data_IF_060411851418
#
_entry.id   IF_060411851418
#
_cell.length_a   1.000
_cell.length_b   1.000
_cell.length_c   1.000
_cell.angle_alpha   90.00
_cell.angle_beta   90.00
_cell.angle_gamma   90.00
#
_symmetry.space_group_name_H-M   'P 1'
#
loop_
_entity.id
_entity.type
_entity.pdbx_description
1 polymer ?
#
# COMPACT_ATOMS: atom_id res chain seq x y z
N UNK A 1 -14.24 -57.43 2.51
CA UNK A 1 -12.67 -57.88 2.40
C UNK A 1 -12.97 -59.57 2.29
N UNK A 2 -12.93 -60.49 1.73
CA UNK A 2 -12.96 -61.61 1.72
C UNK A 2 -11.46 -62.08 1.94
N UNK A 3 -11.21 -62.74 2.58
CA UNK A 3 -9.70 -63.20 3.06
C UNK A 3 -9.66 -64.93 2.20
N UNK A 4 -9.18 -64.25 0.84
CA UNK A 4 -8.71 -65.33 0.02
C UNK A 4 -7.78 -66.12 1.22
N UNK A 5 -7.69 -67.42 1.69
CA UNK A 5 -6.74 -68.26 1.84
C UNK A 5 -5.97 -67.95 0.50
N UNK A 6 -4.61 -67.69 1.12
CA UNK A 6 -3.30 -67.04 0.15
C UNK A 6 -2.38 -68.46 0.06
N UNK A 7 -2.14 -69.52 -0.88
CA UNK A 7 -0.92 -70.33 -1.07
C UNK A 7 -1.26 -71.63 -0.38
N UNK A 8 -2.48 -71.77 -0.19
CA UNK A 8 -2.79 -72.74 0.78
C UNK A 8 -2.40 -74.30 0.30
N UNK A 9 -2.62 -74.72 -0.92
CA UNK A 9 -2.26 -75.74 -1.46
C UNK A 9 -0.65 -75.97 -1.92
N UNK A 10 -0.30 -74.53 -3.11
CA UNK A 10 0.34 -74.42 -3.98
C UNK A 10 1.82 -73.69 -3.10
N UNK A 11 1.64 -73.51 -1.90
CA UNK A 11 2.53 -73.26 -0.92
C UNK A 11 3.10 -71.63 -1.34
N UNK A 12 2.23 -70.88 -2.78
CA UNK A 12 2.90 -69.57 -3.44
C UNK A 12 2.23 -68.42 -2.71
N UNK A 13 2.68 -67.67 -2.07
CA UNK A 13 2.35 -65.97 -2.04
C UNK A 13 1.72 -66.06 -3.36
N UNK A 14 0.05 -65.90 -3.80
CA UNK A 14 -0.52 -65.90 -5.00
C UNK A 14 -0.56 -63.99 -4.71
N UNK A 15 -0.93 -63.90 -3.67
CA UNK A 15 -1.02 -61.81 -3.09
C UNK A 15 -0.12 -61.35 -3.15
N UNK A 16 1.47 -62.09 -3.11
CA UNK A 16 2.58 -60.76 -3.35
C UNK A 16 2.89 -60.92 -4.70
N UNK A 17 2.72 -61.98 -5.39
CA UNK A 17 2.17 -62.23 -7.04
C UNK A 17 1.56 -61.47 -7.94
N UNK A 18 0.80 -61.52 -7.49
CA UNK A 18 -0.82 -60.35 -7.90
C UNK A 18 -0.30 -59.03 -7.65
N UNK A 19 0.62 -58.44 -6.46
CA UNK A 19 0.69 -56.87 -5.93
C UNK A 19 2.16 -56.64 -7.13
N UNK A 20 2.75 -57.83 -7.02
CA UNK A 20 3.93 -57.52 -8.34
C UNK A 20 4.28 -56.85 -9.64
N UNK A 21 3.01 -58.06 -10.06
CA UNK A 21 2.08 -57.97 -11.62
C UNK A 21 1.63 -56.52 -11.42
N UNK A 22 0.72 -56.07 -10.66
CA UNK A 22 0.00 -55.00 -10.83
C UNK A 22 0.63 -53.81 -10.63
N UNK A 23 2.02 -53.58 -10.28
CA UNK A 23 3.07 -52.88 -9.90
C UNK A 23 3.66 -52.28 -11.13
N UNK A 24 3.70 -53.77 -12.28
CA UNK A 24 4.20 -53.31 -13.50
C UNK A 24 3.25 -52.86 -14.08
N UNK A 25 2.01 -53.48 -14.39
CA UNK A 25 0.68 -53.29 -15.35
C UNK A 25 0.73 -51.82 -14.84
N UNK A 26 0.70 -51.27 -13.29
CA UNK A 26 0.95 -49.87 -13.10
C UNK A 26 1.58 -48.61 -13.97
N UNK A 27 2.85 -49.26 -14.43
CA UNK A 27 3.49 -48.43 -15.30
C UNK A 27 3.25 -47.42 -16.36
N UNK A 28 2.21 -47.41 -17.03
CA UNK A 28 1.73 -46.38 -17.94
C UNK A 28 1.08 -45.78 -17.02
N UNK A 29 0.07 -45.96 -16.07
CA UNK A 29 -0.59 -44.94 -15.11
C UNK A 29 0.45 -44.16 -14.56
N UNK A 30 2.11 -44.98 -13.87
CA UNK A 30 2.58 -43.86 -13.27
C UNK A 30 3.34 -42.77 -14.40
N UNK A 31 3.07 -43.38 -15.25
CA UNK A 31 3.76 -42.09 -16.51
C UNK A 31 3.16 -40.92 -17.06
N UNK A 32 2.05 -41.32 -16.82
CA UNK A 32 0.76 -40.13 -16.58
C UNK A 32 0.77 -39.15 -15.48
N UNK A 33 0.59 -39.58 -14.29
CA UNK A 33 0.76 -39.22 -12.81
C UNK A 33 2.12 -38.15 -12.95
N UNK A 34 3.40 -39.00 -13.68
CA UNK A 34 4.18 -37.83 -13.79
C UNK A 34 4.49 -36.93 -14.84
N UNK A 35 3.17 -37.09 -15.33
CA UNK A 35 3.00 -35.81 -16.87
C UNK A 35 2.38 -34.87 -16.28
N UNK A 36 1.69 -35.20 -15.21
CA UNK A 36 0.43 -34.29 -14.52
C UNK A 36 1.15 -33.49 -13.61
N UNK A 37 2.05 -34.27 -12.68
CA UNK A 37 3.05 -33.24 -11.55
C UNK A 37 4.43 -32.44 -12.31
N UNK A 38 4.89 -33.15 -13.68
CA UNK A 38 5.50 -32.12 -14.41
C UNK A 38 4.54 -30.91 -14.84
N UNK A 39 3.55 -30.73 -16.01
CA UNK A 39 2.77 -29.96 -16.06
C UNK A 39 2.15 -28.66 -14.86
N UNK A 40 1.98 -29.69 -13.58
CA UNK A 40 1.84 -28.67 -12.41
C UNK A 40 2.61 -27.80 -12.17
N UNK A 41 3.97 -28.40 -12.23
CA UNK A 41 5.27 -27.99 -12.05
C UNK A 41 5.59 -26.76 -12.76
N UNK A 42 5.42 -26.90 -14.29
CA UNK A 42 5.69 -26.06 -15.43
C UNK A 42 4.43 -24.61 -14.87
N UNK A 43 2.98 -24.73 -14.66
CA UNK A 43 2.02 -24.27 -14.13
C UNK A 43 2.51 -23.20 -13.26
N UNK A 44 2.64 -23.51 -12.51
CA UNK A 44 3.78 -22.89 -11.16
C UNK A 44 4.75 -21.62 -11.30
N UNK A 45 5.86 -22.65 -12.38
CA UNK A 45 6.82 -21.89 -12.86
C UNK A 45 6.29 -20.71 -13.60
N UNK A 46 5.53 -20.99 -14.41
CA UNK A 46 4.45 -19.74 -15.28
C UNK A 46 4.16 -18.79 -14.60
N UNK A 47 3.84 -18.77 -13.67
CA UNK A 47 2.83 -18.00 -12.62
C UNK A 47 3.60 -16.84 -11.77
N UNK A 48 4.53 -18.08 -11.35
CA UNK A 48 5.58 -17.19 -10.87
C UNK A 48 6.54 -16.15 -11.48
N UNK A 49 6.61 -15.90 -12.74
CA UNK A 49 7.40 -15.56 -13.90
C UNK A 49 6.09 -14.70 -14.04
N UNK A 50 5.29 -15.21 -13.80
CA UNK A 50 3.91 -13.60 -14.86
C UNK A 50 3.67 -12.82 -13.29
N UNK A 51 3.99 -13.15 -11.70
CA UNK A 51 3.70 -12.63 -10.72
C UNK A 51 4.81 -10.97 -11.05
N UNK A 52 6.20 -11.65 -11.24
CA UNK A 52 7.62 -11.12 -11.53
C UNK A 52 7.19 -10.14 -12.61
N UNK A 53 6.79 -10.39 -14.17
CA UNK A 53 6.45 -9.46 -15.08
C UNK A 53 5.34 -8.03 -14.53
N UNK A 54 4.13 -8.76 -13.90
CA UNK A 54 3.56 -7.61 -12.88
C UNK A 54 3.75 -6.55 -12.42
N UNK A 55 4.81 -7.02 -11.74
CA UNK A 55 5.51 -5.83 -11.08
C UNK A 55 6.51 -4.89 -11.73
N UNK A 56 7.00 -5.53 -12.94
CA UNK A 56 7.80 -4.90 -13.83
C UNK A 56 6.71 -3.81 -14.90
N UNK A 57 5.81 -4.12 -14.97
CA UNK A 57 4.12 -3.86 -15.70
C UNK A 57 3.97 -2.74 -14.86
N UNK A 58 3.70 -2.46 -13.41
CA UNK A 58 3.23 -1.71 -12.70
C UNK A 58 4.49 -0.20 -12.82
N UNK A 59 5.89 -0.74 -12.60
CA UNK A 59 6.78 -0.18 -12.16
C UNK A 59 7.25 0.75 -13.86
N UNK A 60 6.80 0.20 -14.93
CA UNK A 60 6.29 0.93 -16.11
C UNK A 60 5.93 1.71 -16.15
N UNK A 61 4.38 1.08 -16.01
CA UNK A 61 3.56 2.48 -15.78
C UNK A 61 3.05 3.23 -14.72
N UNK A 62 4.18 3.42 -13.96
CA UNK A 62 4.20 4.71 -12.61
C UNK A 62 4.87 5.72 -13.75
N UNK A 63 6.25 5.33 -14.16
CA UNK A 63 6.96 6.06 -14.86
C UNK A 63 6.37 6.82 -16.20
N UNK A 64 5.21 5.86 -16.97
CA UNK A 64 4.39 6.09 -17.66
C UNK A 64 3.73 7.66 -17.65
N UNK A 65 3.49 7.71 -16.29
CA UNK A 65 2.21 8.85 -15.63
C UNK A 65 2.94 10.14 -15.94
N UNK A 66 1.93 11.21 -16.16
CA UNK A 66 2.34 12.63 -15.92
C UNK A 66 2.32 12.93 -14.55
N UNK A 67 1.69 12.66 -13.65
CA UNK A 67 1.87 12.35 -12.26
C UNK A 67 2.83 12.55 -11.24
N UNK A 68 3.44 11.26 -12.22
CA UNK A 68 5.07 10.90 -11.36
C UNK A 68 5.74 12.40 -11.80
N UNK A 69 5.37 12.78 -13.02
CA UNK A 69 6.51 14.01 -13.76
C UNK A 69 6.08 15.68 -13.40
N UNK A 70 4.90 15.43 -12.57
CA UNK A 70 4.52 16.97 -11.83
C UNK A 70 4.89 16.72 -10.25
N UNK A 71 5.33 15.60 -9.79
CA UNK A 71 5.92 15.52 -8.24
C UNK A 71 6.19 16.50 -7.65
N UNK A 72 6.50 17.05 -7.09
CA UNK A 72 7.08 18.47 -6.44
C UNK A 72 7.39 17.95 -4.94
N UNK A 73 8.72 18.70 -4.66
CA UNK A 73 8.90 18.83 -3.14
C UNK A 73 9.08 20.16 -2.83
N UNK A 74 9.20 20.37 -1.68
CA UNK A 74 8.90 21.30 -0.75
C UNK A 74 10.30 21.79 0.21
N UNK A 75 10.47 22.73 0.25
CA UNK A 75 11.75 22.83 1.10
C UNK A 75 11.45 24.33 1.75
N UNK A 76 11.70 23.93 3.44
CA UNK A 76 11.54 25.27 3.96
C UNK A 76 13.10 25.97 4.47
N UNK A 77 13.06 27.06 4.31
CA UNK A 77 14.23 27.70 5.66
C UNK A 77 14.20 27.35 6.73
N UNK A 78 13.26 27.63 7.34
CA UNK A 78 12.99 27.28 9.24
C UNK A 78 11.93 26.05 9.58
N UNK A 79 12.58 25.19 10.57
CA UNK A 79 11.92 24.35 11.19
C UNK A 79 10.29 24.67 12.20
N UNK A 80 10.26 26.02 11.97
CA UNK A 80 8.70 26.35 12.38
C UNK A 80 7.83 26.11 11.59
N UNK A 81 8.29 25.80 10.06
CA UNK A 81 7.48 26.39 9.16
C UNK A 81 7.53 24.38 8.38
N UNK A 82 6.13 24.35 8.25
CA UNK A 82 5.81 22.66 7.65
C UNK A 82 5.23 23.51 5.99
N UNK A 83 6.21 22.78 4.75
CA UNK A 83 5.46 23.29 3.54
C UNK A 83 4.96 21.56 2.72
N UNK A 84 4.31 21.28 2.62
CA UNK A 84 3.77 19.62 1.82
C UNK A 84 2.89 20.35 0.44
N UNK A 85 3.29 19.71 -0.39
CA UNK A 85 3.37 19.95 -2.04
C UNK A 85 1.59 18.79 -2.18
N UNK A 86 0.75 19.17 -2.83
CA UNK A 86 -0.25 18.06 -3.30
C UNK A 86 -0.71 18.28 -5.10
N UNK A 87 -1.65 16.91 -5.18
CA UNK A 87 -1.80 17.49 -6.35
C UNK A 87 -1.21 17.26 -7.27
N UNK A 88 -1.93 17.89 -8.89
CA UNK A 88 -1.25 18.07 -10.56
C UNK A 88 -0.64 19.32 -10.50
N UNK A 89 -1.56 20.13 -9.84
CA UNK A 89 -1.73 22.17 -9.87
C UNK A 89 -0.55 22.82 -9.32
N UNK A 90 0.75 21.65 -8.57
CA UNK A 90 1.68 22.13 -7.75
C UNK A 90 2.89 23.19 -8.81
N UNK A 91 3.13 24.36 -8.89
CA UNK A 91 4.40 24.87 -9.43
C UNK A 91 5.60 25.04 -8.67
N UNK A 92 6.69 25.10 -9.80
CA UNK A 92 7.60 24.98 -8.93
C UNK A 92 7.73 27.02 -8.64
N UNK A 93 9.01 27.12 -7.44
CA UNK A 93 8.68 28.54 -7.08
C UNK A 93 8.73 28.56 -5.87
N UNK A 94 8.90 30.40 -5.71
CA UNK A 94 9.96 30.65 -4.03
C UNK A 94 8.34 31.40 -3.44
N UNK A 95 8.65 30.94 -2.22
CA UNK A 95 7.38 32.75 -1.62
C UNK A 95 8.50 32.92 -0.02
N UNK A 96 8.69 33.82 -0.17
CA UNK A 96 9.17 34.63 1.61
C UNK A 96 8.36 35.15 2.07
N UNK A 97 7.70 35.33 3.40
CA UNK A 97 7.07 35.99 4.46
C UNK A 97 7.61 35.82 6.27
N UNK A 98 7.29 36.67 6.89
CA UNK A 98 7.24 36.75 8.44
C UNK A 98 6.04 35.86 8.40
N UNK A 99 6.17 35.16 10.06
CA UNK A 99 4.71 34.74 10.39
C UNK A 99 5.08 35.93 11.58
N UNK A 100 3.73 36.95 11.30
CA UNK A 100 3.83 37.74 12.80
C UNK A 100 2.66 37.20 13.71
N UNK A 101 2.03 36.12 13.82
CA UNK A 101 1.20 36.27 14.09
C UNK A 101 1.14 34.25 14.42
N UNK A 102 0.65 33.04 15.17
CA UNK A 102 0.17 32.06 15.10
C UNK A 102 -1.33 32.34 15.60
N UNK A 103 -2.19 31.27 14.74
CA UNK A 103 -3.77 31.48 14.92
C UNK A 103 -3.19 30.24 16.48
N UNK A 104 -4.54 30.94 17.58
CA UNK A 104 -4.44 30.26 18.78
C UNK A 104 -6.25 30.04 19.36
N UNK A 105 -6.60 29.34 20.55
CA UNK A 105 -7.51 29.50 20.75
C UNK A 105 -7.89 30.37 22.15
N UNK A 106 -9.23 31.15 22.11
CA UNK A 106 -9.20 31.73 23.72
C UNK A 106 -9.02 30.60 24.99
N UNK A 107 -8.46 31.42 25.83
CA UNK A 107 -8.34 30.46 27.62
C UNK A 107 -9.12 31.38 28.01
N UNK A 108 -10.28 31.40 28.85
CA UNK A 108 -10.74 31.90 30.24
C UNK A 108 -10.16 31.28 31.34
N UNK A 109 -9.96 32.14 32.08
CA UNK A 109 -10.08 31.83 33.86
C UNK A 109 -10.59 32.30 34.61
N UNK A 110 -11.28 31.68 35.74
CA UNK A 110 -11.63 32.35 37.24
C UNK A 110 -11.22 31.66 38.24
N UNK A 111 -10.44 32.82 39.13
CA UNK A 111 -10.43 32.18 40.54
C UNK A 111 -11.45 31.59 41.17
N UNK A 112 -11.48 30.38 41.59
CA UNK A 112 -12.60 29.75 42.22
C UNK A 112 -12.32 29.06 43.80
N UNK A 113 -13.17 29.14 44.69
CA UNK A 113 -13.80 28.32 45.55
C UNK A 113 -14.02 26.55 45.41
N UNK A 114 -12.87 25.86 45.50
CA UNK A 114 -13.24 24.37 45.09
C UNK A 114 -14.07 23.63 46.05
N UNK A 115 -14.47 24.18 47.17
CA UNK A 115 -15.39 23.59 48.14
C UNK A 115 -16.63 24.46 48.41
N UNK A 116 -16.86 25.83 48.08
CA UNK A 116 -18.12 26.33 47.86
C UNK A 116 -19.16 26.00 47.19
N UNK A 117 -20.21 25.68 48.45
CA UNK A 117 -21.91 25.55 47.09
C UNK A 117 -22.24 26.54 47.17
N UNK A 118 -22.82 27.32 45.81
CA UNK A 118 -23.88 27.71 45.55
C UNK A 118 -22.77 28.91 44.86
N UNK A 119 -21.67 29.07 44.85
CA UNK A 119 -21.16 30.15 44.68
C UNK A 119 -20.90 31.02 43.12
N UNK A 120 -21.37 29.91 42.35
CA UNK A 120 -21.44 30.03 40.91
C UNK A 120 -22.58 29.99 40.27
N UNK A 121 -23.48 30.60 39.67
CA UNK A 121 -24.61 30.23 38.93
C UNK A 121 -25.33 29.07 38.38
N UNK A 122 -26.15 28.21 38.76
CA UNK A 122 -26.65 26.69 38.24
C UNK A 122 -27.32 26.99 37.07
N UNK A 123 -27.37 28.37 36.17
CA UNK A 123 -27.40 28.51 34.93
C UNK A 123 -26.92 29.51 33.89
N UNK A 124 -26.47 29.74 33.14
CA UNK A 124 -25.86 30.87 32.61
C UNK A 124 -25.33 31.04 31.19
N UNK A 125 -25.06 31.70 30.53
CA UNK A 125 -24.71 31.92 28.88
C UNK A 125 -23.86 31.58 28.48
N UNK A 126 -22.96 31.15 27.81
CA UNK A 126 -21.80 30.94 27.02
C UNK A 126 -22.63 31.40 25.24
N UNK A 127 -21.85 32.94 25.20
CA UNK A 127 -21.68 33.17 24.16
C UNK A 127 -20.29 32.96 23.00
N UNK A 128 -20.78 32.51 22.06
CA UNK A 128 -19.80 32.28 20.77
C UNK A 128 -19.14 33.24 19.60
N UNK A 129 -18.04 33.54 19.34
CA UNK A 129 -18.33 34.50 18.82
C UNK A 129 -16.82 35.49 18.93
N UNK A 130 -16.47 36.77 17.89
CA UNK A 130 -15.43 37.37 18.39
C UNK A 130 -15.34 37.91 19.77
N UNK A 131 -14.34 37.46 20.44
CA UNK A 131 -13.88 38.57 21.72
C UNK A 131 -12.93 39.21 21.42
N UNK A 132 -12.73 40.61 22.10
CA UNK A 132 -11.65 41.55 21.90
C UNK A 132 -11.27 41.76 23.01
N UNK A 133 -11.68 41.29 24.36
CA UNK A 133 -11.57 41.18 25.52
C UNK A 133 -12.49 41.94 26.45
N UNK A 134 -13.06 42.41 25.73
CA UNK A 134 -14.20 43.19 26.26
C UNK A 134 -15.38 42.14 26.37
N UNK A 135 -15.46 40.88 25.83
CA UNK A 135 -16.98 40.28 25.66
C UNK A 135 -17.45 40.01 23.88
N UNK A 136 -18.09 39.38 23.92
CA UNK A 136 -18.82 39.12 22.61
C UNK A 136 -19.68 39.93 22.16
N UNK A 137 -19.65 40.94 21.66
CA UNK A 137 -20.67 41.67 20.89
C UNK A 137 -21.95 41.37 19.88
N UNK A 138 -21.25 40.65 18.94
CA UNK A 138 -22.17 39.91 18.11
C UNK A 138 -21.55 38.20 17.97
N UNK A 139 -22.58 37.41 18.85
CA UNK A 139 -22.55 36.06 18.88
C UNK A 139 -23.26 35.59 17.86
N UNK A 140 -22.13 34.53 17.49
CA UNK A 140 -22.56 33.95 16.42
C UNK A 140 -23.46 32.29 16.61
N UNK A 141 -23.29 32.34 18.10
CA UNK A 141 -24.31 31.50 18.11
C UNK A 141 -24.08 31.95 20.39
N UNK A 142 -25.25 31.66 21.28
CA UNK A 142 -25.69 31.52 22.45
C UNK A 142 -26.20 30.43 22.68
N UNK A 143 -25.30 29.76 23.88
CA UNK A 143 -25.83 28.43 24.73
C UNK A 143 -26.11 29.11 25.96
N UNK A 144 -27.12 28.08 26.58
CA UNK A 144 -27.34 28.21 27.79
C UNK A 144 -27.01 26.55 28.60
N UNK A 145 -26.14 27.06 29.73
CA UNK A 145 -25.51 26.05 30.22
C UNK A 145 -26.73 25.93 31.48
N UNK A 146 -26.96 24.80 31.50
CA UNK A 146 -27.94 24.35 32.75
C UNK A 146 -27.04 23.40 33.89
N UNK A 147 -27.52 23.23 35.21
CA UNK A 147 -26.60 22.00 35.65
C UNK A 147 -28.50 21.27 36.12
N UNK A 148 -28.17 20.16 35.44
CA UNK A 148 -29.25 19.16 35.14
C UNK A 148 -29.11 17.59 35.87
N UNK A 149 -30.24 17.32 36.47
CA UNK A 149 -30.28 16.09 37.25
C UNK A 149 -31.52 16.27 38.07
N UNK A 150 -31.39 14.84 38.84
CA UNK A 150 -32.93 14.82 40.00
C UNK A 150 -32.35 13.58 41.09
N UNK A 151 -31.79 14.42 42.59
CA UNK A 151 -31.87 15.85 42.76
C UNK A 151 -31.22 16.86 41.57
N UNK A 152 -30.87 17.71 41.60
CA UNK A 152 -30.44 18.92 40.56
C UNK A 152 -28.79 18.91 41.33
N UNK A 153 -27.63 18.72 40.57
CA UNK A 153 -25.92 18.87 41.20
C UNK A 153 -26.18 20.18 41.88
N UNK A 154 -25.54 20.31 43.25
CA UNK A 154 -25.01 21.91 43.62
C UNK A 154 -24.18 22.12 42.82
N UNK A 155 -24.08 23.93 42.28
CA UNK A 155 -23.00 24.44 41.84
C UNK A 155 -21.91 24.90 42.24
N UNK A 156 -21.63 23.71 41.59
CA UNK A 156 -19.96 23.72 42.62
C UNK A 156 -18.98 23.84 40.96
N UNK A 157 -17.47 24.24 41.03
CA UNK A 157 -16.67 24.40 40.25
C UNK A 157 -16.60 23.13 38.79
N UNK A 158 -16.67 21.70 39.98
CA UNK A 158 -16.38 21.01 38.85
C UNK A 158 -17.70 20.16 38.07
N UNK A 159 -18.94 20.79 38.97
CA UNK A 159 -19.96 20.26 38.37
C UNK A 159 -20.28 21.30 37.20
N UNK A 160 -20.20 22.13 37.38
CA UNK A 160 -20.21 23.59 35.97
C UNK A 160 -19.16 23.41 34.87
N UNK A 161 -18.30 22.69 35.01
CA UNK A 161 -17.26 22.29 34.18
C UNK A 161 -17.10 20.70 33.09
N UNK A 162 -18.28 20.21 34.15
CA UNK A 162 -18.57 18.75 33.88
C UNK A 162 -19.90 19.08 32.93
N UNK A 163 -20.66 20.10 33.03
CA UNK A 163 -21.85 20.57 32.31
C UNK A 163 -21.31 20.89 30.33
N UNK A 164 -20.47 21.95 30.93
CA UNK A 164 -19.95 22.74 29.94
C UNK A 164 -19.49 21.65 28.80
N UNK A 165 -18.57 20.92 29.94
CA UNK A 165 -17.59 19.99 28.74
C UNK A 165 -19.16 18.91 27.95
N UNK A 166 -20.52 18.33 28.81
CA UNK A 166 -21.27 17.95 28.22
C UNK A 166 -22.34 18.46 27.15
N UNK A 167 -22.47 19.84 27.45
CA UNK A 167 -22.86 20.52 26.64
C UNK A 167 -22.36 20.52 24.71
N UNK A 168 -21.36 19.48 24.66
CA UNK A 168 -20.11 19.61 23.24
C UNK A 168 -20.75 21.12 22.51
N UNK A 169 -20.02 21.97 22.96
CA UNK A 169 -20.29 23.94 22.39
C UNK A 169 -18.97 23.82 21.86
N UNK A 170 -18.18 22.81 21.88
CA UNK A 170 -16.51 23.78 21.09
C UNK A 170 -15.58 24.01 22.12
N UNK A 171 -15.83 23.96 24.05
CA UNK A 171 -15.35 24.78 24.77
C UNK A 171 -15.16 23.52 25.54
N UNK A 172 -13.58 23.45 26.20
CA UNK A 172 -13.50 22.71 27.46
C UNK A 172 -13.26 23.26 28.38
N UNK A 173 -13.55 22.65 29.70
CA UNK A 173 -13.45 22.93 30.79
C UNK A 173 -13.35 21.81 31.72
N UNK A 174 -12.04 22.67 32.92
CA UNK A 174 -11.63 21.86 33.41
C UNK A 174 -11.08 22.99 34.95
N UNK A 175 -11.20 22.22 36.53
CA UNK A 175 -10.87 23.05 37.59
C UNK A 175 -9.46 22.63 37.62
N UNK A 176 -8.44 23.88 37.86
CA UNK A 176 -7.40 22.87 38.12
C UNK A 176 -6.85 23.42 39.62
N UNK A 177 -6.83 22.63 40.80
CA UNK A 177 -6.82 23.06 42.08
C UNK A 177 -5.30 23.94 42.35
N UNK A 178 -4.80 24.91 43.03
CA UNK A 178 -4.38 25.40 42.88
C UNK A 178 -3.48 25.73 44.83
N UNK A 179 -4.74 25.32 45.84
CA UNK A 179 -4.45 25.29 47.16
C UNK A 179 -5.10 24.61 47.74
N UNK A 180 -5.22 24.35 49.01
CA UNK A 180 -6.76 23.69 49.87
C UNK A 180 -7.93 23.89 49.65
N UNK A 181 -8.67 25.02 49.13
CA UNK A 181 -9.38 25.30 48.96
C UNK A 181 -9.90 26.25 47.52
N UNK A 182 -8.63 26.40 46.83
CA UNK A 182 -8.83 27.50 46.05
C UNK A 182 -8.51 26.39 44.82
N UNK A 183 -9.00 26.94 43.50
CA UNK A 183 -8.76 26.42 42.22
C UNK A 183 -9.06 27.67 41.31
N UNK A 184 -8.42 26.82 39.97
CA UNK A 184 -8.64 27.97 38.88
C UNK A 184 -9.88 27.41 37.56
N UNK A 185 -11.05 27.47 37.75
CA UNK A 185 -11.70 26.85 36.54
C UNK A 185 -11.34 27.73 34.96
N UNK A 186 -10.58 26.94 34.34
CA UNK A 186 -9.82 26.86 33.38
C UNK A 186 -11.12 26.56 32.19
N UNK A 187 -11.28 27.63 30.83
CA UNK A 187 -12.11 26.82 29.76
C UNK A 187 -11.07 27.39 28.95
N UNK A 188 -11.06 26.64 27.59
CA UNK A 188 -10.35 26.58 26.33
C UNK A 188 -11.51 26.14 24.96
N UNK A 189 -11.12 27.11 24.58
CA UNK A 189 -11.71 26.86 22.65
C UNK A 189 -11.07 25.82 22.19
N UNK A 190 -12.19 24.86 21.45
CA UNK A 190 -11.24 23.34 20.87
C UNK A 190 -10.94 24.29 19.39
N UNK A 191 -10.96 25.42 19.07
CA UNK A 191 -10.78 26.13 17.75
C UNK A 191 -9.66 27.50 18.12
N UNK A 192 -9.35 27.56 17.11
CA UNK A 192 -7.82 28.72 16.97
C UNK A 192 -9.14 30.07 15.92
N UNK A 193 -8.59 30.63 15.81
CA UNK A 193 -8.81 31.70 15.02
C UNK A 193 -9.97 33.17 16.05
N UNK A 194 -9.65 34.17 15.52
CA UNK A 194 -10.15 34.95 15.94
C UNK A 194 -11.92 35.10 16.18
N UNK A 195 -12.15 34.77 15.29
CA UNK A 195 -14.12 34.37 15.56
C UNK A 195 -14.08 33.41 16.36
N UNK A 196 -13.30 32.36 16.72
CA UNK A 196 -13.57 31.53 17.94
C UNK A 196 -13.60 31.32 19.05
N UNK A 197 -13.78 32.77 19.49
CA UNK A 197 -14.00 33.42 20.97
C UNK A 197 -15.45 33.38 21.56
N UNK A 198 -15.49 33.25 22.94
CA UNK A 198 -16.36 32.99 23.68
C UNK A 198 -16.61 33.88 24.99
N UNK A 199 -17.53 34.15 25.47
CA UNK A 199 -17.90 34.99 26.69
C UNK A 199 -18.75 34.27 27.59
N UNK A 200 -18.40 34.16 28.83
CA UNK A 200 -19.33 33.63 29.92
C UNK A 200 -19.84 34.82 30.41
N UNK A 201 -21.11 34.65 31.01
CA UNK A 201 -22.21 35.74 30.52
C UNK A 201 -22.55 35.47 32.68
N UNK A 202 -22.63 36.41 33.35
CA UNK A 202 -22.93 36.40 34.78
C UNK A 202 -21.88 35.85 35.54
N UNK A 203 -20.67 35.92 35.16
CA UNK A 203 -19.07 35.60 36.01
C UNK A 203 -18.60 36.78 36.75
N UNK A 204 -19.11 38.15 36.34
CA UNK A 204 -18.56 38.78 36.99
C UNK A 204 -18.81 39.35 38.32
N UNK A 205 -17.88 39.62 39.30
CA UNK A 205 -17.64 39.79 40.56
C UNK A 205 -17.49 38.32 41.52
N UNK A 206 -17.68 37.19 40.78
CA UNK A 206 -17.85 36.15 41.27
C UNK A 206 -16.27 35.05 41.90
N UNK A 207 -15.24 35.56 41.24
CA UNK A 207 -14.07 35.06 41.62
C UNK A 207 -13.72 35.54 42.70
N UNK A 208 -12.52 34.67 43.23
CA UNK A 208 -12.10 34.84 44.76
C UNK A 208 -11.29 35.92 44.97
N UNK A 209 -11.21 36.86 45.82
CA UNK A 209 -10.45 37.86 45.83
C UNK A 209 -8.96 37.62 45.52
N UNK A 210 -8.04 38.36 44.54
CA UNK A 210 -6.78 38.16 44.16
C UNK A 210 -6.13 38.28 45.51
N UNK A 211 -4.88 37.51 46.06
CA UNK A 211 -4.34 37.45 46.65
C UNK A 211 -3.48 38.80 46.83
N UNK A 212 -3.29 39.72 46.06
CA UNK A 212 -1.75 40.44 46.20
C UNK A 212 -3.06 41.95 46.40
N UNK A 213 -4.02 41.82 45.21
CA UNK A 213 -5.44 43.49 45.76
C UNK A 213 -6.30 43.16 46.62
N UNK A 214 -6.79 42.00 47.25
CA UNK A 214 -7.83 42.18 47.96
C UNK A 214 -9.47 41.88 46.77
N UNK A 215 -9.53 42.29 45.71
CA UNK A 215 -10.34 42.84 45.05
C UNK A 215 -10.94 41.30 44.49
N UNK A 216 -11.83 41.46 44.21
CA UNK A 216 -12.86 39.86 43.52
C UNK A 216 -12.51 40.24 42.34
N UNK A 217 -12.26 38.67 41.91
CA UNK A 217 -11.47 38.72 40.69
C UNK A 217 -12.93 38.58 39.07
N UNK A 218 -12.62 39.17 38.23
CA UNK A 218 -13.41 38.66 36.60
C UNK A 218 -12.73 37.89 36.30
N UNK A 219 -13.56 36.88 35.52
CA UNK A 219 -13.04 35.88 34.27
C UNK A 219 -11.73 36.92 33.81
N UNK A 220 -10.68 36.13 33.51
CA UNK A 220 -9.38 36.94 32.80
C UNK A 220 -9.37 36.09 31.62
N UNK A 221 -9.33 36.83 30.61
CA UNK A 221 -9.43 36.14 29.00
C UNK A 221 -8.28 36.34 28.33
N UNK A 222 -7.78 35.30 27.61
CA UNK A 222 -6.30 35.36 26.70
C UNK A 222 -7.15 35.33 25.63
N UNK A 223 -7.21 36.07 24.49
CA UNK A 223 -8.46 36.43 23.26
C UNK A 223 -7.75 35.26 22.01
N UNK A 224 -8.57 34.81 21.37
CA UNK A 224 -7.93 34.18 20.26
C UNK A 224 -7.88 34.58 19.46
N UNK A 225 -6.79 34.39 18.17
CA UNK A 225 -6.16 35.20 17.32
C UNK A 225 -5.81 34.01 16.29
N UNK A 226 -5.98 35.18 15.12
CA UNK A 226 -6.08 34.17 13.69
C UNK A 226 -4.19 34.18 13.46
N UNK A 227 -3.28 33.32 12.54
CA UNK A 227 -2.46 33.24 12.61
C UNK A 227 -1.99 34.45 10.95
N UNK A 228 -1.11 35.61 11.10
CA UNK A 228 -0.73 36.22 10.08
C UNK A 228 0.47 36.28 9.60
N UNK A 229 0.33 35.92 8.30
CA UNK A 229 2.01 36.39 7.15
C UNK A 229 1.87 37.43 7.29
N UNK A 230 3.12 37.91 6.71
CA UNK A 230 3.51 39.30 6.41
C UNK A 230 4.54 38.54 4.54
N UNK A 231 3.78 38.99 3.66
CA UNK A 231 4.13 38.26 2.45
C UNK A 231 5.13 39.40 1.56
N UNK A 232 6.35 38.84 1.15
CA UNK A 232 7.52 39.30 0.81
C UNK A 232 7.65 40.90 1.55
N UNK A 233 8.26 40.47 2.94
CA UNK A 233 8.51 41.19 3.90
C UNK A 233 9.80 42.77 3.59
N UNK A 234 10.48 42.68 2.33
CA UNK A 234 11.69 43.65 1.72
C UNK A 234 10.99 44.07 1.03
N UNK A 235 9.74 44.09 0.44
CA UNK A 235 9.38 45.10 -0.56
C UNK A 235 8.46 46.24 -0.60
N UNK A 236 9.01 46.31 1.20
CA UNK A 236 8.66 47.98 1.63
C UNK A 236 7.07 48.01 1.62
N UNK A 237 6.37 49.28 1.14
CA UNK A 237 4.75 48.91 1.04
C UNK A 237 4.12 48.26 0.15
N UNK A 238 5.12 47.21 -0.59
CA UNK A 238 4.33 46.33 -1.62
C UNK A 238 4.28 45.05 -0.96
N UNK A 239 4.62 44.92 0.45
CA UNK A 239 4.08 43.83 1.21
C UNK A 239 2.55 43.60 1.99
N UNK A 240 1.89 42.95 1.51
CA UNK A 240 1.01 42.44 1.64
C UNK A 240 1.12 41.69 3.17
N UNK A 241 -0.33 41.06 3.78
CA UNK A 241 -0.37 39.70 5.29
C UNK A 241 -1.71 39.20 4.67
N UNK A 242 -1.35 37.95 4.78
CA UNK A 242 -2.49 37.41 4.64
C UNK A 242 -2.57 36.27 6.26
N UNK A 243 -4.05 36.47 6.03
CA UNK A 243 -4.81 35.84 7.37
C UNK A 243 -5.19 34.35 7.48
N UNK A 244 -5.07 33.70 8.34
CA UNK A 244 -5.70 32.39 8.52
C UNK A 244 -6.36 32.05 9.92
N UNK A 245 -7.65 31.93 9.99
CA UNK A 245 -8.28 31.04 10.78
C UNK A 245 -7.29 30.05 11.74
N UNK A 246 -6.47 29.37 11.06
CA UNK A 246 -5.55 28.74 11.80
C UNK A 246 -4.17 28.63 11.41
N UNK A 247 -3.48 27.41 11.72
CA UNK A 247 -1.66 27.63 11.71
C UNK A 247 -1.55 27.12 10.38
N UNK A 248 -2.76 26.89 9.54
CA UNK A 248 -2.14 26.32 8.18
C UNK A 248 -2.85 27.16 6.60
N UNK A 249 -2.08 27.51 5.79
CA UNK A 249 -2.23 28.22 5.12
C UNK A 249 -2.31 27.38 3.36
N UNK A 250 -3.40 27.59 2.79
CA UNK A 250 -3.70 27.22 1.30
C UNK A 250 -3.28 28.09 0.26
N UNK A 251 -2.61 27.78 -0.74
CA UNK A 251 -3.13 28.59 -1.54
C UNK A 251 -1.85 29.85 -1.70
N UNK A 252 -0.87 29.87 -0.77
CA UNK A 252 0.36 30.87 -1.12
C UNK A 252 0.91 30.47 -2.05
N UNK A 253 1.22 29.48 -2.79
CA UNK A 253 1.75 29.43 -3.90
C UNK A 253 0.59 27.93 -4.56
N UNK A 254 0.33 27.77 -5.65
CA UNK A 254 -0.64 26.90 -6.30
C UNK A 254 -0.05 25.31 -6.11
N UNK A 255 -0.75 24.66 -5.64
CA UNK A 255 -0.90 22.78 -4.82
C UNK A 255 0.20 23.21 -3.98
N UNK A 256 0.51 24.34 -3.30
CA UNK A 256 1.23 24.36 -1.92
C UNK A 256 0.65 24.45 -0.61
N UNK A 257 0.94 23.75 0.59
CA UNK A 257 0.09 24.23 1.67
C UNK A 257 1.20 24.27 2.61
N UNK A 258 1.86 25.58 3.34
CA UNK A 258 2.09 25.52 4.25
C UNK A 258 1.51 25.89 5.91
N UNK A 259 1.94 25.54 6.95
CA UNK A 259 1.81 25.31 8.39
C UNK A 259 2.70 26.11 9.18
N UNK A 260 2.41 26.74 9.65
CA UNK A 260 3.30 27.37 11.11
C UNK A 260 3.19 27.26 12.24
N UNK A 261 4.06 27.61 13.01
CA UNK A 261 3.94 26.76 14.26
C UNK A 261 4.78 27.58 15.62
N UNK A 262 5.66 29.30 15.45
CA UNK A 262 5.70 30.60 15.80
C UNK A 262 5.76 31.12 15.00
N UNK A 263 6.02 32.55 15.56
CA UNK A 263 6.58 33.58 15.09
C UNK A 263 8.14 33.46 14.26
N UNK A 264 8.29 33.56 13.64
CA UNK A 264 9.73 34.17 12.79
C UNK A 264 9.53 35.22 11.71
N UNK A 265 10.75 35.91 11.48
CA UNK A 265 11.00 36.53 10.23
C UNK A 265 12.17 35.86 8.59
N UNK A 266 11.53 36.43 8.05
CA UNK A 266 12.48 35.86 6.60
C UNK A 266 12.69 34.56 6.30
N UNK A 267 11.43 33.98 6.69
CA UNK A 267 11.17 32.17 5.81
C UNK A 267 11.20 32.37 4.80
N UNK A 268 11.76 31.27 4.10
CA UNK A 268 11.65 30.70 2.77
C UNK A 268 10.91 29.46 2.59
N UNK A 269 10.04 29.65 2.04
CA UNK A 269 9.76 28.13 1.50
C UNK A 269 9.82 28.30 0.07
N UNK A 270 10.52 26.99 -0.76
CA UNK A 270 10.78 26.68 -1.85
C UNK A 270 10.01 25.49 -2.49
N UNK A 271 9.49 25.31 -3.49
CA UNK A 271 9.11 24.01 -4.81
C UNK A 271 9.37 23.69 -5.42
N UNK A 272 10.11 23.11 -5.61
CA UNK A 272 11.18 22.21 -7.14
C UNK A 272 10.32 20.92 -7.26
N UNK A 273 10.60 20.70 -8.76
CA UNK A 273 10.11 19.83 -9.15
C UNK A 273 11.28 18.02 -8.45
N UNK A 274 10.42 17.14 -8.02
CA UNK A 274 10.99 16.76 -7.13
C UNK A 274 11.71 15.41 -8.19
N UNK A 275 12.85 15.55 -8.58
CA UNK A 275 13.57 14.97 -9.43
C UNK A 275 13.80 13.20 -9.12
N UNK A 276 13.93 13.66 -7.46
CA UNK A 276 14.73 12.25 -6.38
C UNK A 276 13.79 11.06 -6.84
N UNK A 277 12.24 11.89 -6.65
CA UNK A 277 11.53 10.75 -6.59
C UNK A 277 10.92 9.72 -8.03
N UNK A 278 11.33 10.86 -9.04
CA UNK A 278 11.39 10.46 -10.57
C UNK A 278 12.04 9.77 -10.48
N UNK A 279 13.28 9.11 -10.44
CA UNK A 279 14.42 8.83 -10.64
C UNK A 279 14.53 7.58 -9.52
N UNK A 280 13.76 7.42 -8.70
CA UNK A 280 13.24 6.55 -7.76
C UNK A 280 12.29 5.63 -8.55
N UNK A 281 11.68 6.20 -9.03
CA UNK A 281 10.38 5.29 -10.11
C UNK A 281 11.29 4.18 -11.26
N UNK A 282 12.28 5.14 -11.99
CA UNK A 282 13.21 4.21 -12.90
C UNK A 282 13.67 3.45 -11.99
N UNK A 283 14.75 2.89 -10.91
CA UNK A 283 14.99 2.59 -10.00
C UNK A 283 14.07 1.32 -9.88
N UNK A 284 13.33 1.83 -9.39
CA UNK A 284 12.10 0.64 -9.06
C UNK A 284 11.77 -0.41 -10.31
N UNK A 285 12.00 0.52 -11.41
CA UNK A 285 11.55 -0.24 -12.77
C UNK A 285 12.72 -1.23 -13.40
N UNK A 286 14.01 -0.89 -12.75
CA UNK A 286 15.23 -1.88 -12.83
C UNK A 286 14.69 -2.71 -12.50
N UNK A 287 14.71 -2.69 -10.87
CA UNK A 287 14.89 -3.41 -9.65
C UNK A 287 13.95 -4.75 -10.38
N UNK A 288 12.35 -4.42 -10.01
CA UNK A 288 11.30 -5.02 -10.93
C UNK A 288 11.54 -5.93 -12.17
N UNK A 289 12.63 -5.33 -13.02
CA UNK A 289 12.52 -5.76 -14.74
C UNK A 289 13.44 -6.82 -13.97
N UNK A 290 14.93 -6.35 -13.34
CA UNK A 290 15.67 -7.94 -12.62
C UNK A 290 14.99 -8.87 -12.03
N UNK A 291 14.86 -8.73 -11.28
CA UNK A 291 13.54 -9.60 -10.45
C UNK A 291 13.13 -10.69 -11.43
N UNK A 292 12.40 -10.00 -12.37
CA UNK A 292 11.66 -11.17 -13.68
C UNK A 292 12.42 -11.59 -14.69
N UNK A 293 13.67 -11.20 -15.08
CA UNK A 293 14.73 -11.52 -15.63
C UNK A 293 15.59 -12.68 -14.63
N UNK A 294 15.57 -12.79 -13.21
CA UNK A 294 16.47 -13.63 -12.47
C UNK A 294 15.22 -14.87 -12.30
N UNK A 295 14.32 -14.82 -11.88
CA UNK A 295 13.43 -15.82 -11.81
C UNK A 295 13.12 -16.65 -13.31
N UNK A 296 13.08 -16.16 -14.44
CA UNK A 296 13.02 -16.64 -16.33
C UNK A 296 14.07 -17.11 -15.79
N UNK A 297 15.97 -16.76 -15.46
CA UNK A 297 16.97 -17.59 -15.68
C UNK A 297 17.04 -18.43 -14.47
N UNK A 298 16.19 -18.49 -13.32
CA UNK A 298 16.04 -19.70 -12.38
C UNK A 298 15.22 -20.45 -13.17
N UNK A 299 14.17 -20.36 -13.25
CA UNK A 299 13.04 -21.35 -14.12
C UNK A 299 13.63 -22.15 -15.39
N UNK A 300 14.67 -21.59 -15.96
CA UNK A 300 15.29 -22.11 -17.35
C UNK A 300 16.98 -22.73 -17.26
N UNK A 301 16.97 -22.12 -16.16
CA UNK A 301 18.53 -23.09 -15.57
C UNK A 301 18.98 -24.52 -15.77
N UNK A 302 20.54 -24.81 -16.05
CA UNK A 302 20.51 -26.03 -16.33
C UNK A 302 21.44 -26.45 -15.05
N UNK A 303 21.41 -27.42 -14.37
CA UNK A 303 22.61 -27.89 -13.25
C UNK A 303 23.62 -28.41 -13.82
N UNK A 304 24.51 -28.70 -14.74
CA UNK A 304 25.89 -29.49 -15.13
C UNK A 304 26.32 -30.25 -14.25
N UNK A 305 26.18 -30.27 -12.68
CA UNK A 305 26.63 -31.08 -11.78
C UNK A 305 25.86 -32.18 -11.61
N UNK A 306 24.54 -32.10 -11.43
CA UNK A 306 23.62 -32.91 -11.18
C UNK A 306 22.94 -33.24 -12.91
N UNK A 307 22.94 -32.89 -13.73
CA UNK A 307 22.53 -33.14 -14.74
C UNK A 307 21.48 -32.79 -15.26
N UNK A 308 20.80 -31.70 -14.36
CA UNK A 308 19.28 -31.64 -14.46
C UNK A 308 19.10 -30.26 -14.65
N UNK A 309 17.82 -30.42 -15.33
CA UNK A 309 16.98 -28.84 -15.96
C UNK A 309 16.23 -28.20 -14.71
N UNK A 310 15.87 -26.95 -14.62
CA UNK A 310 15.32 -26.43 -14.21
C UNK A 310 13.35 -26.96 -14.93
N UNK A 311 12.81 -26.48 -14.21
CA UNK A 311 10.99 -26.69 -15.35
C UNK A 311 10.79 -26.06 -16.02
N UNK A 312 11.34 -24.87 -16.76
CA UNK A 312 11.22 -24.73 -18.34
C UNK A 312 12.49 -24.33 -18.71
N UNK A 313 13.58 -25.53 -18.23
CA UNK A 313 14.73 -25.78 -19.44
C UNK A 313 14.30 -25.98 -20.79
N UNK A 314 14.78 -25.65 -21.51
CA UNK A 314 14.53 -25.36 -23.21
C UNK A 314 13.30 -24.52 -23.81
N UNK A 315 12.32 -24.05 -22.32
CA UNK A 315 10.89 -23.84 -23.26
C UNK A 315 10.88 -22.26 -24.14
N UNK A 316 10.57 -22.53 -25.01
CA UNK A 316 10.71 -21.21 -26.37
C UNK A 316 10.15 -19.88 -25.92
N UNK A 317 8.47 -19.74 -25.09
CA UNK A 317 8.03 -19.37 -24.58
C UNK A 317 9.03 -17.70 -23.75
N UNK A 318 9.29 -18.63 -23.03
CA UNK A 318 10.33 -17.61 -22.08
C UNK A 318 11.07 -17.60 -22.42
N UNK A 319 12.13 -17.96 -23.16
CA UNK A 319 13.13 -17.26 -24.12
C UNK A 319 12.84 -16.41 -24.96
N UNK A 320 11.43 -16.12 -25.61
CA UNK A 320 11.01 -14.85 -26.61
C UNK A 320 11.46 -13.99 -25.56
N UNK A 321 10.04 -14.11 -24.44
CA UNK A 321 10.10 -13.48 -23.60
C UNK A 321 11.18 -12.43 -22.95
N UNK A 322 12.13 -12.61 -22.75
CA UNK A 322 13.61 -12.32 -21.78
C UNK A 322 14.37 -11.68 -22.55
N UNK A 323 14.32 -11.99 -24.39
CA UNK A 323 14.66 -11.29 -25.66
C UNK A 323 13.74 -10.13 -25.80
N UNK A 324 12.64 -10.33 -25.84
CA UNK A 324 11.57 -8.98 -26.36
C UNK A 324 11.76 -7.86 -24.75
N UNK A 325 12.00 -8.58 -24.17
CA UNK A 325 12.38 -7.62 -22.59
C UNK A 325 14.11 -6.71 -23.28
N UNK A 326 14.41 -7.35 -23.12
CA UNK A 326 16.26 -7.29 -23.40
C UNK A 326 16.08 -6.14 -24.74
N UNK A 327 15.74 -6.49 -26.07
CA UNK A 327 15.46 -6.16 -26.67
C UNK A 327 14.79 -4.73 -26.99
N UNK A 328 13.69 -4.35 -26.52
CA UNK A 328 13.33 -3.64 -26.07
C UNK A 328 14.22 -2.05 -25.21
N UNK A 329 14.92 -2.38 -24.28
CA UNK A 329 16.06 -2.08 -23.93
C UNK A 329 17.27 -1.13 -24.74
N UNK A 330 17.39 -2.61 -25.39
CA UNK A 330 18.62 -2.54 -26.37
C UNK A 330 18.53 -1.97 -27.79
N UNK A 331 17.08 -1.70 -28.31
CA UNK A 331 17.00 -0.77 -29.37
C UNK A 331 17.03 0.49 -28.87
N UNK A 332 16.44 0.85 -27.49
CA UNK A 332 16.47 2.47 -27.63
C UNK A 332 15.00 2.65 -27.46
N UNK A 333 14.80 4.01 -27.47
CA UNK A 333 13.42 4.03 -27.45
C UNK A 333 13.17 5.31 -28.56
N UNK A 334 12.69 4.59 -29.97
CA UNK A 334 12.77 4.63 -30.81
C UNK A 334 10.89 4.96 -31.21
N UNK A 335 10.27 4.94 -30.44
CA UNK A 335 8.68 5.68 -30.77
C UNK A 335 8.05 6.18 -29.74
N UNK A 336 7.09 6.63 -29.48
CA UNK A 336 6.20 7.40 -28.72
C UNK A 336 4.66 6.74 -29.22
N UNK A 337 3.68 6.74 -28.23
CA UNK A 337 2.21 6.66 -28.30
C UNK A 337 1.83 7.32 -27.95
N UNK A 338 1.00 8.47 -28.96
CA UNK A 338 0.30 9.61 -28.96
C UNK A 338 -1.56 9.13 -29.29
N UNK A 339 -2.22 9.79 -29.25
CA UNK A 339 -3.62 10.27 -29.58
C UNK A 339 -3.80 10.89 -30.99
N UNK A 340 -3.92 10.48 -31.92
CA UNK A 340 -4.57 11.25 -32.91
C UNK A 340 -5.72 12.10 -32.94
N UNK A 341 -5.84 12.90 -33.60
CA UNK A 341 -7.11 13.63 -33.54
C UNK A 341 -8.67 12.74 -32.98
N UNK A 342 -8.84 11.69 -33.47
CA UNK A 342 -10.00 10.64 -33.34
C UNK A 342 -9.72 10.20 -32.17
N UNK A 343 -8.75 10.08 -31.37
CA UNK A 343 -8.64 9.46 -30.09
C UNK A 343 -8.45 8.18 -29.99
N UNK A 344 -7.78 7.84 -31.21
CA UNK A 344 -6.96 6.63 -31.31
C UNK A 344 -5.42 6.87 -31.12
N UNK A 345 -5.35 5.51 -31.05
CA UNK A 345 -3.80 5.42 -29.84
C UNK A 345 -2.81 5.00 -31.54
N UNK A 346 -2.25 6.07 -32.07
CA UNK A 346 -0.96 6.09 -32.84
C UNK A 346 0.50 5.70 -32.62
N UNK A 347 1.26 5.36 -33.27
CA UNK A 347 2.86 5.42 -33.08
C UNK A 347 3.72 6.12 -33.75
N UNK A 348 4.19 6.84 -33.17
CA UNK A 348 5.14 8.03 -34.18
C UNK A 348 6.82 7.74 -33.63
N UNK A 349 7.35 8.15 -34.83
CA UNK A 349 8.56 8.45 -33.86
C UNK A 349 9.10 8.89 -33.14
N UNK A 350 10.60 8.47 -32.22
CA UNK A 350 10.91 9.45 -31.19
C UNK A 350 12.39 9.96 -31.41
N UNK A 351 12.53 10.69 -31.30
CA UNK A 351 13.77 11.64 -32.03
C UNK A 351 14.14 12.32 -30.34
N UNK A 352 15.50 11.14 -29.93
CA UNK A 352 16.54 11.80 -28.86
C UNK A 352 17.10 13.32 -29.10
N UNK A 353 17.29 13.41 -30.69
CA UNK A 353 17.85 14.93 -31.32
C UNK A 353 19.18 13.58 -31.64
N UNK A 354 20.45 14.65 -31.57
CA UNK A 354 21.33 14.35 -32.49
C UNK A 354 22.40 12.80 -31.44
N UNK A 355 22.14 12.56 -30.66
CA UNK A 355 22.63 11.82 -29.45
C UNK A 355 22.19 10.26 -29.97
N UNK A 356 20.97 10.22 -30.28
CA UNK A 356 20.14 8.97 -31.17
C UNK A 356 19.43 8.19 -29.68
N UNK A 357 18.90 7.34 -29.65
CA UNK A 357 17.71 6.54 -29.42
C UNK A 357 18.26 6.03 -27.56
N UNK A 358 19.44 6.41 -27.29
CA UNK A 358 20.08 6.02 -26.29
C UNK A 358 19.21 5.65 -24.89
N UNK A 359 19.14 4.99 -24.11
CA UNK A 359 18.33 4.79 -22.76
C UNK A 359 19.33 5.06 -21.83
N UNK A 360 20.31 4.94 -22.18
CA UNK A 360 21.68 5.15 -21.23
C UNK A 360 21.42 7.05 -20.72
N UNK A 361 20.95 8.26 -21.34
CA UNK A 361 20.31 9.22 -21.11
C UNK A 361 19.39 9.28 -19.91
N UNK A 362 17.98 8.56 -19.74
CA UNK A 362 17.37 8.36 -19.15
C UNK A 362 18.22 7.12 -18.06
N UNK A 363 19.15 7.10 -17.63
CA UNK A 363 20.27 6.34 -16.96
C UNK A 363 19.67 4.77 -17.02
N UNK A 364 19.02 4.08 -18.30
CA UNK A 364 18.79 2.64 -17.91
C UNK A 364 20.34 2.06 -19.05
N UNK A 365 20.92 1.02 -19.01
CA UNK A 365 21.75 0.10 -19.36
C UNK A 365 21.48 -1.30 -19.03
N UNK A 366 21.97 -2.09 -20.06
CA UNK A 366 22.10 -3.26 -20.07
C UNK A 366 23.49 -3.88 -19.40
N UNK A 367 23.61 -3.57 -18.07
CA UNK A 367 25.12 -4.55 -17.25
C UNK A 367 25.44 -6.28 -17.97
N UNK A 368 26.58 -5.97 -17.09
CA UNK A 368 27.25 -7.64 -16.99
C UNK A 368 26.26 -8.51 -17.01
N UNK A 369 25.88 -9.85 -17.62
CA UNK A 369 24.83 -11.06 -17.21
C UNK A 369 23.74 -10.85 -17.45
N UNK A 370 23.69 -9.59 -18.82
CA UNK A 370 21.93 -9.44 -19.26
C UNK A 370 21.09 -8.85 -18.26
N UNK A 371 21.53 -8.04 -17.04
CA UNK A 371 20.89 -7.03 -16.53
C UNK A 371 20.78 -5.91 -16.15
N UNK A 372 19.87 -5.21 -16.02
CA UNK A 372 19.82 -3.61 -16.10
C UNK A 372 20.41 -2.87 -15.05
N UNK A 373 20.60 -1.70 -15.16
CA UNK A 373 21.78 -0.57 -14.84
C UNK A 373 20.72 0.37 -14.61
N UNK A 374 20.49 0.87 -13.00
CA UNK A 374 20.01 2.58 -13.87
C UNK A 374 21.24 3.41 -12.77
N UNK A 375 22.08 4.64 -13.42
CA UNK A 375 22.57 5.46 -13.56
C UNK A 375 21.85 6.79 -12.98
N UNK A 376 21.46 6.82 -11.57
CA UNK A 376 20.52 8.44 -11.49
C UNK A 376 21.70 9.41 -11.53
N UNK A 377 22.77 9.89 -11.83
CA UNK A 377 23.78 10.66 -12.20
C UNK A 377 23.25 11.09 -13.62
N UNK A 378 22.84 10.17 -14.43
CA UNK A 378 23.09 10.65 -15.68
C UNK A 378 21.26 10.67 -16.46
N UNK A 379 20.70 10.06 -15.42
CA UNK A 379 19.22 10.46 -15.37
C UNK A 379 18.64 12.29 -14.89
N UNK A 380 20.01 12.42 -14.07
CA UNK A 380 19.64 14.00 -12.94
C UNK A 380 19.66 14.33 -14.30
N UNK A 381 21.58 14.52 -15.16
CA UNK A 381 22.16 15.38 -15.90
C UNK A 381 20.95 15.47 -17.06
N UNK A 382 20.21 14.41 -17.95
CA UNK A 382 19.61 14.58 -18.85
C UNK A 382 17.75 15.86 -18.44
N UNK A 383 18.36 15.50 -17.37
CA UNK A 383 16.42 16.06 -16.62
C UNK A 383 16.92 17.60 -16.34
N UNK A 384 18.09 17.65 -15.97
CA UNK A 384 18.28 19.29 -15.66
C UNK A 384 19.01 20.01 -16.82
N UNK A 385 18.87 19.39 -17.91
CA UNK A 385 19.75 19.65 -19.51
C UNK A 385 18.55 19.74 -19.97
N UNK A 386 17.60 19.37 -20.31
CA UNK A 386 16.17 19.19 -20.61
C UNK A 386 15.07 18.59 -19.90
N UNK A 387 14.35 19.24 -18.70
CA UNK A 387 13.43 18.64 -18.03
C UNK A 387 12.18 17.99 -19.39
N UNK A 388 11.96 18.75 -20.63
CA UNK A 388 10.53 18.07 -21.08
C UNK A 388 10.95 17.10 -21.83
N UNK A 389 11.96 17.21 -22.74
CA UNK A 389 12.80 15.59 -23.07
C UNK A 389 12.60 14.61 -22.34
N UNK A 390 13.49 14.83 -20.98
CA UNK A 390 13.50 14.01 -20.00
C UNK A 390 11.88 12.99 -19.69
N UNK A 391 10.68 13.86 -19.60
CA UNK A 391 9.33 13.93 -19.55
C UNK A 391 9.00 13.20 -20.55
N UNK A 392 9.24 13.59 -21.97
CA UNK A 392 8.54 13.42 -22.78
C UNK A 392 9.43 11.49 -23.24
N UNK A 393 10.36 11.71 -22.73
CA UNK A 393 10.94 10.10 -23.45
C UNK A 393 10.91 9.09 -22.13
N UNK A 394 10.95 9.38 -20.92
CA UNK A 394 10.63 8.77 -19.38
C UNK A 394 9.02 8.60 -19.71
N UNK A 395 8.18 9.18 -19.81
CA UNK A 395 6.60 8.37 -20.33
C UNK A 395 6.54 7.85 -21.85
N UNK A 396 7.03 7.89 -22.67
CA UNK A 396 7.09 7.11 -24.01
C UNK A 396 7.60 5.85 -23.82
N UNK A 397 8.53 5.36 -22.85
CA UNK A 397 9.59 4.42 -22.33
C UNK A 397 8.78 3.51 -21.55
N UNK A 398 8.07 4.36 -20.40
CA UNK A 398 6.97 3.74 -19.65
C UNK A 398 5.65 3.30 -19.79
N UNK A 399 5.12 3.87 -20.77
CA UNK A 399 3.71 3.27 -22.02
C UNK A 399 4.67 2.12 -22.60
N UNK A 400 5.71 2.02 -23.37
CA UNK A 400 6.20 1.17 -24.54
C UNK A 400 6.14 -0.16 -23.67
N UNK A 401 6.94 -0.13 -22.35
CA UNK A 401 7.19 -0.93 -21.37
C UNK A 401 5.76 -1.73 -20.96
N UNK A 402 5.22 -0.95 -20.45
CA UNK A 402 3.45 -1.43 -20.20
C UNK A 402 2.84 -1.79 -20.99
N UNK A 403 3.11 -1.50 -22.29
CA UNK A 403 2.65 -2.74 -23.90
C UNK A 403 3.32 -3.71 -23.79
N UNK A 404 4.46 -4.11 -23.64
CA UNK A 404 5.06 -4.95 -23.95
C UNK A 404 5.13 -5.93 -22.69
N UNK A 405 5.50 -5.76 -21.62
CA UNK A 405 4.90 -6.50 -20.27
C UNK A 405 3.71 -7.07 -20.32
N UNK A 406 2.23 -6.16 -20.53
CA UNK A 406 0.72 -6.61 -20.40
C UNK A 406 1.21 -8.01 -22.04
N UNK A 407 1.54 -8.07 -23.01
CA UNK A 407 1.27 -8.49 -24.05
C UNK A 407 2.03 -9.99 -23.44
N UNK A 408 3.23 -9.54 -22.55
CA UNK A 408 4.05 -10.84 -22.18
C UNK A 408 3.00 -11.82 -21.24
N UNK A 409 2.46 -11.42 -20.45
CA UNK A 409 1.58 -11.76 -19.07
C UNK A 409 -0.21 -12.56 -19.77
N UNK A 410 -0.16 -11.45 -21.52
CA UNK A 410 -1.28 -12.48 -22.24
C UNK A 410 -0.77 -13.57 -22.72
N UNK A 411 0.44 -13.41 -23.11
CA UNK A 411 0.99 -14.78 -24.10
C UNK A 411 1.12 -16.22 -22.50
N UNK A 412 1.68 -15.59 -21.57
CA UNK A 412 1.48 -16.95 -20.38
C UNK A 412 0.46 -16.76 -19.67
N UNK A 413 -1.04 -16.13 -19.59
CA UNK A 413 -2.39 -16.78 -19.06
C UNK A 413 -2.42 -17.70 -20.10
N UNK A 414 -2.32 -17.70 -21.24
CA UNK A 414 -2.76 -18.61 -22.73
C UNK A 414 -2.03 -19.79 -22.54
N UNK A 415 -0.59 -19.96 -22.41
CA UNK A 415 -0.01 -21.40 -22.12
C UNK A 415 -0.47 -21.62 -20.59
N UNK A 416 -0.83 -21.23 -19.58
CA UNK A 416 -1.20 -21.61 -18.40
C UNK A 416 -2.38 -22.24 -18.62
N UNK A 417 -3.04 -21.38 -19.19
CA UNK A 417 -4.77 -22.38 -19.46
C UNK A 417 -4.29 -23.79 -20.18
N UNK A 418 -3.65 -23.08 -21.79
CA UNK A 418 -3.39 -24.42 -22.33
C UNK A 418 -3.16 -25.96 -21.41
N UNK A 419 -2.23 -25.64 -20.53
CA UNK A 419 -1.25 -26.24 -19.32
C UNK A 419 -2.31 -27.06 -18.43
N UNK A 420 -3.36 -26.55 -18.15
CA UNK A 420 -4.56 -26.83 -17.11
C UNK A 420 -5.26 -27.77 -17.72
N UNK A 421 -5.60 -27.63 -19.17
CA UNK A 421 -6.80 -28.38 -20.13
C UNK A 421 -5.57 -30.13 -20.23
N UNK A 422 -4.23 -29.80 -20.25
CA UNK A 422 -3.51 -30.93 -20.71
C UNK A 422 -3.84 -31.62 -19.40
N UNK A 423 -3.37 -30.94 -17.76
CA UNK A 423 -3.68 -31.62 -16.85
C UNK A 423 -5.39 -32.25 -16.78
N UNK A 424 -5.90 -31.78 -17.09
CA UNK A 424 -7.28 -32.03 -17.09
C UNK A 424 -7.23 -33.55 -18.10
N UNK A 425 -7.09 -33.53 -18.98
CA UNK A 425 -7.25 -34.66 -19.69
C UNK A 425 -6.16 -35.93 -19.47
N UNK A 426 -4.98 -35.42 -19.15
CA UNK A 426 -4.43 -36.49 -18.26
C UNK A 426 -4.94 -37.30 -16.92
N UNK A 427 -5.74 -36.18 -16.42
CA UNK A 427 -5.91 -36.74 -15.00
C UNK A 427 -7.38 -37.86 -15.55
N UNK A 428 -7.81 -37.61 -17.03
CA UNK A 428 -8.94 -38.33 -17.23
C UNK A 428 -8.44 -39.61 -17.93
N UNK A 429 -7.40 -39.75 -18.43
CA UNK A 429 -6.79 -41.08 -18.55
C UNK A 429 -5.99 -41.64 -17.58
N UNK A 430 -5.70 -40.90 -15.79
CA UNK A 430 -5.26 -41.78 -14.94
C UNK A 430 -6.31 -42.65 -14.65
N UNK A 431 -8.01 -41.71 -14.38
CA UNK A 431 -8.88 -42.32 -13.83
C UNK A 431 -9.23 -43.66 -14.81
N UNK A 432 -9.15 -43.50 -15.95
CA UNK A 432 -9.34 -44.77 -17.01
C UNK A 432 -8.64 -45.56 -16.34
N UNK A 433 -7.51 -45.34 -16.46
CA UNK A 433 -6.32 -46.63 -16.12
C UNK A 433 -6.59 -47.27 -14.90
N UNK A 434 -7.09 -46.20 -13.16
CA UNK A 434 -7.43 -46.65 -12.54
C UNK A 434 -8.37 -47.69 -12.52
N UNK A 435 -9.98 -47.88 -13.43
CA UNK A 435 -10.66 -48.62 -13.49
C UNK A 435 -9.90 -50.03 -14.65
N UNK A 436 -9.05 -49.72 -15.35
CA UNK A 436 -8.53 -50.89 -16.09
C UNK A 436 -7.78 -52.00 -14.62
N UNK A 437 -6.58 -51.25 -14.47
CA UNK A 437 -5.88 -51.96 -12.79
C UNK A 437 -7.10 -52.58 -12.25
N UNK A 438 -8.13 -51.97 -11.91
CA UNK A 438 -8.60 -52.74 -10.57
C UNK A 438 -9.68 -53.71 -11.46
N UNK A 439 -9.89 -54.01 -12.62
CA UNK A 439 -10.84 -55.02 -13.41
C UNK A 439 -9.71 -56.17 -13.99
N UNK A 440 -8.31 -55.70 -13.70
CA UNK A 440 -7.17 -56.72 -14.06
C UNK A 440 -6.39 -57.04 -12.57
N UNK A 441 -6.73 -56.58 -11.74
CA UNK A 441 -6.30 -57.47 -10.32
C UNK A 441 -7.49 -58.40 -9.85
N UNK A 442 -9.01 -58.04 -10.36
CA UNK A 442 -10.18 -59.14 -10.16
C UNK A 442 -9.87 -60.03 -11.28
N UNK A 443 -9.52 -60.26 -12.67
CA UNK A 443 -9.15 -61.28 -12.74
C UNK A 443 -8.02 -61.78 -12.67
N UNK A 444 -6.76 -61.60 -12.35
CA UNK A 444 -5.88 -61.93 -11.63
C UNK A 444 -6.05 -63.01 -10.55
N UNK A 445 -7.06 -62.34 -10.01
CA UNK A 445 -7.09 -62.89 -8.45
C UNK A 445 -8.53 -63.93 -8.99
N UNK A 446 -9.33 -64.06 -9.59
CA UNK A 446 -10.54 -65.11 -10.10
C UNK A 446 -9.21 -66.66 -10.48
N UNK A 447 -8.11 -65.83 -11.47
CA UNK A 447 -7.30 -66.90 -11.88
C UNK A 447 -6.47 -68.19 -10.76
N UNK A 448 -5.87 -66.87 -10.31
CA UNK A 448 -5.29 -67.66 -8.92
C UNK A 448 -5.76 -68.88 -7.90
N UNK A 449 -7.07 -68.12 -7.57
CA UNK A 449 -7.68 -68.88 -7.12
C UNK A 449 -8.96 -70.14 -7.52
N UNK A 450 -8.64 -69.99 -9.16
CA UNK A 450 -9.42 -71.34 -9.93
C UNK A 450 -7.92 -72.23 -9.65
N UNK A 451 -6.69 -71.82 -10.04
CA UNK A 451 -5.47 -72.53 -10.00
C UNK A 451 -5.31 -73.06 -8.68
N UNK A 452 -5.31 -72.97 -7.45
CA UNK A 452 -5.33 -73.08 -6.58
C UNK A 452 -6.56 -74.48 -5.92
N UNK A 453 -7.55 -73.94 -6.96
CA UNK A 453 -8.82 -74.72 -6.84
C UNK A 453 -8.17 -76.79 -7.54
N UNK A 454 -7.37 -76.05 -9.00
CA UNK A 454 -7.28 -77.41 -9.62
C UNK A 454 -6.18 -78.35 -8.93
N UNK A 455 -4.75 -77.59 -8.40
CA UNK A 455 -4.12 -77.99 -7.53
C UNK A 455 -4.72 -78.93 -6.12
N UNK A 456 -5.74 -78.14 -5.54
CA UNK A 456 -6.17 -78.85 -4.62
C UNK A 456 -7.06 -80.34 -5.10
N UNK A 457 -7.25 -80.21 -6.17
CA UNK A 457 -7.91 -81.79 -6.81
C UNK A 457 -6.69 -82.59 -7.62
N UNK A 458 -5.93 -81.78 -7.83
CA UNK A 458 -4.87 -82.77 -7.90
C UNK A 458 -3.69 -83.28 -7.12
N UNK A 459 -3.47 -82.78 -6.04
CA UNK A 459 -2.81 -83.06 -4.94
C UNK A 459 -3.70 -84.09 -3.99
N UNK A 460 -4.96 -83.89 -4.15
CA UNK A 460 -6.20 -84.94 -3.77
C UNK A 460 -5.93 -86.19 -4.79
N UNK A 461 -6.06 -86.01 -5.63
CA UNK A 461 -5.64 -87.30 -6.83
C UNK A 461 -3.99 -87.79 -6.47
N UNK A 462 -3.48 -87.33 -6.67
CA UNK A 462 -1.73 -87.73 -5.98
C UNK A 462 -1.87 -88.45 -4.56
N UNK A 463 -2.42 -88.25 -4.28
CA UNK A 463 -2.65 -88.79 -2.45
C UNK A 463 -3.57 -90.09 -2.64
N UNK A 464 -4.79 -90.19 -3.53
CA UNK A 464 -5.34 -91.28 -3.78
C UNK A 464 -4.75 -92.47 -4.46
N UNK A 465 -4.28 -91.89 -5.52
CA UNK A 465 -3.14 -92.64 -6.23
C UNK A 465 -1.92 -93.36 -6.04
N UNK A 466 -0.92 -92.75 -4.77
CA UNK A 466 0.25 -92.81 -4.16
C UNK A 466 -0.49 -94.15 -2.67
N UNK A 467 -1.94 -93.82 -2.08
CA UNK A 467 -2.93 -94.83 -1.57
C UNK A 467 -2.87 -96.22 -1.78
N UNK A 468 -3.05 -95.94 -3.17
CA UNK A 468 -3.39 -97.14 -4.25
C UNK A 468 -2.11 -98.41 -4.72
N UNK A 469 -1.06 -97.44 -4.84
CA UNK A 469 0.14 -98.11 -5.25
C UNK A 469 0.87 -98.30 -4.05
N UNK A 470 1.07 -97.99 -2.64
CA UNK A 470 1.98 -98.15 -1.72
C UNK A 470 1.06 -99.25 -0.82
N UNK A 471 0.22 -99.53 -0.83
CA UNK A 471 -1.10 -100.70 0.08
C UNK A 471 -0.59 -102.18 -0.60
#
# INVERSE_FOLDING_TARGET
>A
MSSSVDGLVSGLSTSSMIQQMMQVEAAPQTKLKNKVETAQTTVTSYQAINTKLAAAETAGKAIGRLETWRTMKTKSSSESVTATSGGLSAMAGNVKFDVKSVARPQTTVLRVDTTADNALPPSFDIKIGKNDGTGVADPSATHTITLSGDPMPTPTPDNLAAAINSADIGIRAYVVKTGENVGMLQLTGAKAGAENGFELVGFEGLGLPDPETGLTTDPATTVASNAVLKMNPDAGSAAYEVTSDSNTFTGLMPGVTVTVSKEENGVTVDATTDVDAIAAKFKAFVDATNEALTEIKTQTAYDPETRKGSPLTGDFTIRQMSQALLSEISTGLTSKKSLDADGKVVSEPFDFGADGPSLSRLGIKIGEGGLLEFKESAFKETYTKDPALAGEAGMAFGSNMGILTNRQQKTVKSVVEGRKTEIETLNDQVSNWDIRLASRRQALQRQYAALETALGKLQNQSSWLSGQLGG
#
